data_IF_071481506887
#
_entry.id   IF_071481506887
#
_cell.length_a   1.000
_cell.length_b   1.000
_cell.length_c   1.000
_cell.angle_alpha   90.00
_cell.angle_beta   90.00
_cell.angle_gamma   90.00
#
_symmetry.space_group_name_H-M   'P 1'
#
loop_
_entity.id
_entity.type
_entity.pdbx_description
1 polymer ?
#
# COMPACT_ATOMS: atom_id res chain seq x y z
N UNK A 1 13.92 8.95 -98.62
CA UNK A 1 14.66 8.64 -97.58
C UNK A 1 14.26 9.40 -96.39
N UNK A 2 13.90 8.82 -94.91
CA UNK A 2 13.69 9.09 -93.87
C UNK A 2 13.07 10.36 -93.41
N UNK A 3 12.64 10.67 -92.52
CA UNK A 3 11.50 9.64 -90.99
C UNK A 3 10.59 9.85 -90.93
N UNK A 4 9.73 8.83 -90.32
CA UNK A 4 8.68 8.67 -89.83
C UNK A 4 9.17 9.37 -88.48
N UNK A 5 8.07 9.82 -87.51
CA UNK A 5 8.41 10.50 -86.35
C UNK A 5 6.86 10.07 -86.01
N UNK A 6 6.39 8.79 -85.14
CA UNK A 6 5.02 8.93 -84.65
C UNK A 6 5.07 9.33 -83.13
N UNK A 7 3.79 10.69 -82.98
CA UNK A 7 3.88 11.15 -81.59
C UNK A 7 2.82 10.05 -80.72
N UNK A 8 3.74 9.60 -79.57
CA UNK A 8 3.37 8.99 -78.60
C UNK A 8 2.53 9.30 -77.90
N UNK A 9 1.31 9.40 -77.51
CA UNK A 9 0.58 10.12 -76.29
C UNK A 9 0.63 10.36 -74.81
N UNK A 10 1.27 11.62 -74.42
CA UNK A 10 1.92 11.48 -73.27
C UNK A 10 0.40 11.18 -72.30
N UNK A 11 0.15 10.04 -71.62
CA UNK A 11 -0.92 9.49 -70.96
C UNK A 11 -0.98 9.16 -69.26
N UNK A 12 0.96 8.66 -69.90
CA UNK A 12 1.69 8.18 -68.89
C UNK A 12 2.33 8.46 -67.75
N UNK A 13 1.96 10.01 -67.61
CA UNK A 13 2.59 10.67 -66.63
C UNK A 13 2.29 10.94 -65.28
N UNK A 14 0.76 10.24 -65.26
CA UNK A 14 -0.18 10.96 -64.51
C UNK A 14 -0.22 9.31 -63.02
N UNK A 15 -0.61 8.17 -63.66
CA UNK A 15 -0.50 7.39 -62.82
C UNK A 15 0.56 6.91 -62.33
N UNK A 16 1.70 7.20 -62.73
CA UNK A 16 2.89 7.63 -61.57
C UNK A 16 3.70 8.26 -60.48
N UNK A 17 2.00 9.72 -60.40
CA UNK A 17 1.99 10.38 -59.52
C UNK A 17 0.69 9.47 -58.05
N UNK A 18 0.10 9.26 -58.59
CA UNK A 18 -1.32 8.47 -58.12
C UNK A 18 -0.75 7.72 -57.18
N UNK A 19 0.18 6.84 -57.64
CA UNK A 19 0.95 5.36 -56.34
C UNK A 19 1.86 6.08 -55.38
N UNK A 20 2.39 6.95 -56.26
CA UNK A 20 3.18 7.42 -54.65
C UNK A 20 2.09 8.07 -53.55
N UNK A 21 1.20 9.47 -53.92
CA UNK A 21 -0.07 10.07 -52.93
C UNK A 21 -0.42 8.31 -52.17
N UNK A 22 -1.29 7.21 -53.02
CA UNK A 22 -1.64 6.42 -52.22
C UNK A 22 -0.62 5.48 -51.08
N UNK A 23 0.67 5.35 -51.45
CA UNK A 23 1.57 4.67 -50.45
C UNK A 23 2.02 5.76 -49.26
N UNK A 24 1.73 6.79 -49.42
CA UNK A 24 2.07 8.04 -48.21
C UNK A 24 0.70 7.17 -47.56
N UNK A 25 -0.59 7.74 -47.96
CA UNK A 25 -1.67 7.87 -47.60
C UNK A 25 -1.83 6.57 -46.62
N UNK A 26 -1.00 5.34 -47.39
CA UNK A 26 -1.37 4.10 -46.59
C UNK A 26 -0.43 3.80 -45.02
N UNK A 27 0.91 4.58 -45.21
CA UNK A 27 2.05 4.68 -44.21
C UNK A 27 1.15 5.69 -43.02
N UNK A 28 0.42 6.80 -43.40
CA UNK A 28 -0.32 7.41 -42.42
C UNK A 28 -1.05 6.87 -41.73
N UNK A 29 -2.12 6.05 -42.58
CA UNK A 29 -3.45 4.95 -42.03
C UNK A 29 -2.77 4.28 -40.48
N UNK A 30 -1.44 3.29 -41.56
CA UNK A 30 -1.06 2.61 -40.69
C UNK A 30 -0.56 2.91 -39.31
N UNK A 31 0.01 4.25 -38.99
CA UNK A 31 0.81 4.92 -38.32
C UNK A 31 -0.10 5.71 -37.39
N UNK A 32 -1.77 5.90 -37.28
CA UNK A 32 -2.95 6.42 -36.92
C UNK A 32 -3.27 5.38 -36.07
N UNK A 33 -3.17 3.80 -37.19
CA UNK A 33 -4.11 2.57 -36.40
C UNK A 33 -2.71 2.31 -35.07
N UNK A 34 -1.36 1.94 -35.49
CA UNK A 34 -0.87 1.91 -34.51
C UNK A 34 -0.93 2.58 -33.42
N UNK A 35 -1.06 4.18 -33.06
CA UNK A 35 -0.69 4.71 -32.02
C UNK A 35 -1.99 4.40 -31.21
N UNK A 36 -3.35 3.80 -31.58
CA UNK A 36 -4.18 3.82 -31.12
C UNK A 36 -4.06 2.67 -30.58
N UNK A 37 -3.52 1.87 -31.33
CA UNK A 37 -3.33 0.12 -30.04
C UNK A 37 -2.33 0.25 -29.42
N UNK A 38 -1.04 0.50 -29.57
CA UNK A 38 -0.32 1.05 -28.30
C UNK A 38 -1.07 2.20 -26.91
N UNK A 39 -1.93 3.13 -27.13
CA UNK A 39 -2.35 3.74 -26.67
C UNK A 39 -3.19 2.95 -25.30
N UNK A 40 -4.33 1.59 -26.20
CA UNK A 40 -4.51 0.87 -25.82
C UNK A 40 -3.95 0.25 -24.95
N UNK A 41 -2.54 -0.69 -25.22
CA UNK A 41 -1.91 -1.19 -24.27
C UNK A 41 -1.42 -0.84 -23.11
N UNK A 42 -1.24 0.59 -23.41
CA UNK A 42 -0.43 1.40 -22.22
C UNK A 42 -1.58 1.78 -21.29
N UNK A 43 -2.58 1.77 -21.64
CA UNK A 43 -4.20 2.31 -20.52
C UNK A 43 -4.27 0.67 -20.26
N UNK A 44 -4.13 -0.56 -20.26
CA UNK A 44 -4.21 -1.66 -20.06
C UNK A 44 -3.08 -1.67 -18.88
N UNK A 45 -2.19 -1.71 -18.97
CA UNK A 45 -0.70 -1.86 -17.91
C UNK A 45 -1.08 -0.43 -16.88
N UNK A 46 -1.73 0.80 -17.40
CA UNK A 46 -1.37 1.67 -16.31
C UNK A 46 -2.56 1.24 -15.15
N UNK A 47 -3.93 0.48 -15.97
CA UNK A 47 -4.46 -0.25 -15.09
C UNK A 47 -4.28 -1.35 -13.73
N UNK A 48 -3.55 -2.06 -14.36
CA UNK A 48 -3.06 -3.11 -13.54
C UNK A 48 -1.83 -2.41 -12.60
N UNK A 49 -0.98 -1.71 -13.32
CA UNK A 49 -0.18 -1.11 -12.23
C UNK A 49 -1.06 -0.10 -10.77
N UNK A 50 -1.61 0.67 -11.70
CA UNK A 50 -2.90 1.59 -10.48
C UNK A 50 -3.31 0.86 -9.42
N UNK A 51 -4.13 -0.74 -9.99
CA UNK A 51 -4.21 -1.80 -8.96
C UNK A 51 -3.83 -1.91 -8.09
N UNK A 52 -2.66 -2.18 -8.43
CA UNK A 52 -1.43 -2.84 -7.64
C UNK A 52 -0.76 -2.05 -6.33
N UNK A 53 -0.88 -1.10 -7.04
CA UNK A 53 -0.31 0.57 -6.25
C UNK A 53 -1.44 0.83 -4.99
N UNK A 54 -3.12 0.59 -5.44
CA UNK A 54 -3.52 0.70 -4.47
C UNK A 54 -3.97 -0.29 -3.31
N UNK A 55 -3.33 -1.70 -3.97
CA UNK A 55 -3.39 -2.58 -3.15
C UNK A 55 -2.26 -2.65 -2.18
N UNK A 56 -1.25 -2.22 -2.77
CA UNK A 56 -0.15 -2.29 -1.97
C UNK A 56 -0.08 -1.13 -0.85
N UNK A 57 -0.62 -0.14 -1.15
CA UNK A 57 -0.93 1.51 -0.28
C UNK A 57 -1.48 1.12 0.75
N UNK A 58 -2.59 0.50 0.70
CA UNK A 58 -3.14 0.07 2.08
C UNK A 58 -2.76 -0.95 2.85
N UNK A 59 -2.12 -2.13 1.73
CA UNK A 59 -1.08 -3.30 2.71
C UNK A 59 0.29 -2.49 3.85
N UNK A 60 0.74 -1.95 2.79
CA UNK A 60 1.33 -0.84 3.69
C UNK A 60 1.08 -0.13 4.67
N UNK A 61 -0.31 0.75 4.53
CA UNK A 61 -0.69 1.34 5.76
C UNK A 61 -1.24 0.28 7.35
N UNK A 62 -1.59 -0.87 6.47
CA UNK A 62 -1.68 -1.72 7.72
C UNK A 62 -0.33 -2.38 8.50
N UNK A 63 1.30 -2.17 7.81
CA UNK A 63 1.78 -2.31 8.84
C UNK A 63 2.75 -0.77 9.18
N UNK A 64 1.88 -0.28 9.23
CA UNK A 64 1.52 1.66 9.79
C UNK A 64 1.43 1.30 11.42
N UNK A 65 2.68 0.97 12.11
CA UNK A 65 3.11 0.27 13.47
C UNK A 65 4.26 0.62 14.23
N UNK A 66 4.30 2.24 14.66
CA UNK A 66 5.40 2.22 15.21
C UNK A 66 6.24 1.20 16.36
N UNK A 67 7.86 1.19 16.77
CA UNK A 67 8.04 -0.16 17.63
C UNK A 67 8.02 0.77 18.93
N UNK A 68 7.24 -0.05 20.08
CA UNK A 68 6.62 0.64 21.40
C UNK A 68 7.92 1.11 22.01
N UNK A 69 8.90 0.46 22.02
CA UNK A 69 10.48 0.41 22.89
C UNK A 69 10.96 1.82 21.93
N UNK A 70 11.54 1.90 20.68
CA UNK A 70 12.11 3.18 19.95
C UNK A 70 10.95 3.81 19.49
N UNK A 71 10.15 4.08 18.84
CA UNK A 71 8.93 4.97 18.31
C UNK A 71 9.42 4.65 16.79
N UNK A 72 10.42 3.98 16.20
CA UNK A 72 10.66 3.89 14.69
C UNK A 72 9.83 3.16 14.13
N UNK A 73 9.43 3.48 12.94
CA UNK A 73 8.39 2.54 12.11
C UNK A 73 9.30 1.65 11.43
N UNK A 74 8.09 0.17 11.04
CA UNK A 74 9.26 -0.64 10.56
C UNK A 74 9.21 -0.76 9.36
N UNK A 75 9.98 0.45 8.53
CA UNK A 75 9.86 0.25 6.85
C UNK A 75 9.82 -1.16 6.29
N UNK A 76 10.95 -1.65 6.65
CA UNK A 76 11.14 -3.08 6.13
C UNK A 76 9.78 -3.99 5.88
N UNK A 77 8.78 -4.06 7.26
CA UNK A 77 7.77 -4.90 6.72
C UNK A 77 6.88 -4.33 5.80
N UNK A 78 7.16 -3.13 5.80
CA UNK A 78 6.21 -2.51 4.91
C UNK A 78 6.84 -2.30 3.38
N UNK A 79 7.78 -2.09 3.33
CA UNK A 79 8.60 -2.97 1.90
C UNK A 79 7.99 -4.29 1.45
N UNK A 80 8.10 -4.91 2.24
CA UNK A 80 7.82 -6.52 2.20
C UNK A 80 5.90 -6.79 1.62
N UNK A 81 5.24 -5.87 2.55
CA UNK A 81 4.59 -5.85 2.24
C UNK A 81 3.58 -5.10 0.57
N UNK A 82 4.28 -4.00 0.23
CA UNK A 82 4.42 -3.33 -0.84
C UNK A 82 4.87 -4.38 -2.36
N UNK A 83 5.92 -5.03 -2.02
CA UNK A 83 6.39 -6.21 -2.81
C UNK A 83 5.51 -7.37 -2.94
N UNK A 84 5.22 -7.95 -2.28
CA UNK A 84 4.05 -9.02 -2.33
C UNK A 84 2.33 -8.25 -3.38
N UNK A 85 2.69 -7.29 -2.96
CA UNK A 85 1.43 -7.10 -3.99
C UNK A 85 1.30 -6.16 -5.27
N UNK A 86 2.76 -5.95 -5.36
CA UNK A 86 3.20 -5.36 -6.60
C UNK A 86 3.89 -6.66 -7.35
N UNK A 87 4.03 -8.12 -7.01
CA UNK A 87 3.79 -9.18 -7.34
C UNK A 87 3.06 -9.77 -7.79
N UNK A 88 1.84 -10.06 -7.14
CA UNK A 88 0.71 -10.59 -7.09
C UNK A 88 -0.24 -10.12 -8.75
N UNK A 89 0.28 -8.68 -9.31
CA UNK A 89 -0.48 -8.21 -10.36
C UNK A 89 0.50 -8.85 -11.22
N UNK A 90 1.58 -9.06 -11.69
CA UNK A 90 2.55 -9.94 -12.51
C UNK A 90 2.60 -9.07 -13.37
N UNK A 91 3.09 -7.79 -12.44
CA UNK A 91 4.36 -6.23 -12.98
C UNK A 91 5.57 -6.94 -13.02
N UNK A 92 6.23 -7.54 -14.20
CA UNK A 92 7.02 -8.11 -14.38
C UNK A 92 8.31 -7.11 -14.69
N UNK A 93 8.32 -5.80 -14.76
CA UNK A 93 8.52 -4.55 -15.28
C UNK A 93 8.45 -3.24 -14.52
N UNK A 94 8.39 -3.03 -13.20
CA UNK A 94 8.53 -2.54 -12.02
C UNK A 94 9.93 -1.71 -12.07
N UNK A 95 10.19 -0.60 -12.23
CA UNK A 95 11.83 -0.06 -12.16
C UNK A 95 12.13 0.53 -10.82
N UNK A 96 10.90 0.91 -10.03
CA UNK A 96 11.16 2.07 -8.93
C UNK A 96 9.90 1.98 -8.33
N UNK A 97 10.22 1.87 -6.71
CA UNK A 97 9.34 1.61 -6.19
C UNK A 97 9.20 2.26 -4.89
N UNK A 98 8.98 4.13 -4.44
CA UNK A 98 8.86 4.82 -3.64
C UNK A 98 7.87 4.47 -2.60
N UNK A 99 8.09 4.60 -1.33
CA UNK A 99 7.32 4.36 0.23
C UNK A 99 7.26 5.64 0.84
N UNK A 100 6.72 6.44 1.38
CA UNK A 100 6.32 7.14 1.83
C UNK A 100 5.58 7.66 2.85
N UNK A 101 5.87 8.02 3.95
CA UNK A 101 5.09 8.04 5.43
C UNK A 101 5.21 9.51 5.80
N UNK A 102 4.70 10.03 6.65
CA UNK A 102 4.56 11.08 7.39
C UNK A 102 6.13 11.23 8.32
N UNK A 103 6.40 10.24 9.04
CA UNK A 103 8.55 10.10 9.27
C UNK A 103 8.81 10.96 7.89
N UNK A 104 8.30 10.22 7.07
CA UNK A 104 9.86 10.31 5.42
C UNK A 104 9.55 11.82 4.93
N UNK A 105 10.28 13.10 5.24
CA UNK A 105 10.04 14.14 4.20
C UNK A 105 9.42 15.37 5.28
N UNK A 106 10.03 16.76 5.10
CA UNK A 106 9.29 17.91 5.49
C UNK A 106 8.53 18.26 4.57
N UNK A 107 8.51 17.80 3.54
CA UNK A 107 7.83 18.42 2.18
C UNK A 107 6.26 17.36 1.73
N UNK A 108 5.37 16.92 2.76
CA UNK A 108 4.30 16.26 2.54
C UNK A 108 2.97 16.42 3.40
N UNK A 109 2.27 17.90 3.82
CA UNK A 109 1.58 17.90 4.85
C UNK A 109 0.37 17.20 4.55
N UNK A 110 0.35 16.45 3.51
CA UNK A 110 -0.80 15.83 3.06
C UNK A 110 -1.02 14.06 3.92
N UNK A 111 -0.19 13.96 3.88
CA UNK A 111 0.47 12.53 4.84
C UNK A 111 0.21 12.67 6.26
N UNK A 112 0.47 14.08 6.76
CA UNK A 112 0.94 14.18 8.02
C UNK A 112 -0.38 15.38 9.05
N UNK A 113 -0.66 14.88 10.23
CA UNK A 113 -1.38 16.08 11.24
C UNK A 113 -0.64 17.09 10.90
N UNK A 114 -0.66 18.18 11.00
CA UNK A 114 -0.21 19.49 11.05
C UNK A 114 -0.20 20.03 12.20
N UNK A 115 -0.87 19.18 13.05
CA UNK A 115 -0.94 19.80 14.73
C UNK A 115 -1.74 18.20 15.50
N UNK A 116 -0.50 17.16 15.96
CA UNK A 116 -1.14 16.16 16.95
C UNK A 116 -1.57 16.23 18.12
N UNK A 117 -0.80 17.36 18.71
CA UNK A 117 -0.91 17.54 20.06
C UNK A 117 -2.22 18.33 20.15
N UNK A 118 -2.79 19.66 19.12
CA UNK A 118 -3.71 20.02 19.39
C UNK A 118 -4.99 19.41 18.84
N UNK A 119 -5.12 18.57 18.04
CA UNK A 119 -6.32 17.63 17.38
C UNK A 119 -5.66 16.72 17.04
N UNK A 120 -5.41 15.24 18.03
CA UNK A 120 -4.45 14.23 17.75
C UNK A 120 -5.93 13.17 17.13
N UNK A 121 -7.19 13.34 17.05
CA UNK A 121 -8.03 12.83 16.23
C UNK A 121 -7.67 12.84 15.04
N UNK A 122 -7.02 13.73 14.28
CA UNK A 122 -6.50 13.70 13.10
C UNK A 122 -5.12 12.92 12.04
N UNK A 123 -4.81 11.92 13.53
CA UNK A 123 -3.52 11.04 13.43
C UNK A 123 -3.78 10.29 12.74
N UNK A 124 -3.73 10.09 11.40
CA UNK A 124 -4.12 8.62 10.42
C UNK A 124 -3.40 8.15 10.30
N UNK A 125 -2.85 6.78 9.72
CA UNK A 125 -2.06 6.00 9.00
C UNK A 125 -2.26 6.03 8.05
N UNK A 126 -1.60 7.44 7.17
CA UNK A 126 -1.36 7.32 5.64
C UNK A 126 0.00 6.97 5.27
N UNK A 127 -0.29 6.48 4.14
CA UNK A 127 0.85 5.74 3.74
C UNK A 127 0.88 5.50 2.20
N UNK A 128 1.72 6.30 1.50
CA UNK A 128 1.94 6.69 -0.24
C UNK A 128 2.86 5.89 -0.50
N UNK A 129 2.00 5.43 -1.68
CA UNK A 129 3.26 4.31 -2.51
C UNK A 129 2.99 4.32 -4.00
N UNK A 130 4.59 5.17 -4.45
CA UNK A 130 5.02 5.01 -5.46
C UNK A 130 5.28 4.43 -6.34
N UNK A 131 4.50 3.59 -7.74
CA UNK A 131 5.40 2.90 -8.60
C UNK A 131 6.02 3.15 -10.08
N UNK A 132 7.00 2.90 -10.31
CA UNK A 132 7.45 3.08 -12.15
C UNK A 132 7.63 1.76 -12.81
N UNK A 133 6.51 1.96 -13.84
CA UNK A 133 6.73 0.36 -14.34
C UNK A 133 7.53 0.91 -16.30
N UNK A 134 7.80 0.01 -16.67
CA UNK A 134 8.38 0.09 -18.00
C UNK A 134 7.16 -0.56 -18.91
N UNK A 135 6.63 0.01 -19.64
CA UNK A 135 5.53 -0.62 -21.10
C UNK A 135 6.26 -0.56 -22.18
N UNK A 136 6.29 -1.22 -22.62
CA UNK A 136 7.08 -1.55 -24.63
C UNK A 136 5.86 -1.49 -25.37
N UNK A 137 6.36 -0.60 -26.26
CA UNK A 137 5.07 -0.21 -27.43
C UNK A 137 5.12 -1.67 -28.35
N UNK A 138 4.12 -1.77 -29.53
CA UNK A 138 4.17 -3.06 -30.16
C UNK A 138 4.16 -2.03 -31.53
N UNK A 139 3.55 -1.50 -31.70
CA UNK A 139 3.61 -0.64 -33.54
C UNK A 139 4.79 0.62 -33.68
N UNK A 140 4.43 1.30 -32.56
CA UNK A 140 5.18 2.90 -32.69
C UNK A 140 6.96 2.41 -32.79
N UNK A 141 6.96 0.88 -32.55
CA UNK A 141 8.10 0.61 -32.02
C UNK A 141 8.80 0.54 -33.57
N UNK A 142 7.95 -0.19 -34.84
CA UNK A 142 8.25 0.29 -36.42
C UNK A 142 8.98 1.97 -36.77
N UNK A 143 8.29 2.85 -35.76
CA UNK A 143 8.90 4.20 -36.10
C UNK A 143 9.87 4.64 -34.90
N UNK A 144 10.87 3.98 -34.52
CA UNK A 144 11.70 3.89 -33.53
C UNK A 144 11.15 4.29 -31.86
N UNK A 145 9.70 4.29 -31.87
CA UNK A 145 9.58 4.35 -30.07
C UNK A 145 9.42 3.04 -29.74
N UNK A 146 10.69 2.37 -28.89
CA UNK A 146 9.84 1.65 -28.04
C UNK A 146 9.60 1.18 -27.30
N UNK A 147 9.21 2.24 -26.22
CA UNK A 147 7.84 2.21 -25.16
C UNK A 147 8.14 3.08 -24.46
N UNK A 148 7.38 3.63 -23.21
CA UNK A 148 7.96 4.83 -22.05
C UNK A 148 7.45 4.06 -20.51
N UNK A 149 8.22 4.68 -19.87
CA UNK A 149 7.54 4.37 -18.38
C UNK A 149 6.53 5.14 -17.80
N UNK A 150 5.87 4.23 -17.21
CA UNK A 150 4.96 4.82 -16.54
C UNK A 150 4.85 4.75 -15.05
N UNK A 151 4.52 6.09 -14.04
CA UNK A 151 4.39 6.12 -12.42
C UNK A 151 3.20 6.61 -12.03
N UNK A 152 3.09 6.01 -11.27
CA UNK A 152 1.51 5.57 -10.67
C UNK A 152 1.64 6.49 -8.92
N UNK A 153 0.77 6.87 -8.67
CA UNK A 153 0.70 6.97 -6.81
C UNK A 153 -0.71 6.51 -6.24
N UNK A 154 -0.52 6.10 -5.09
CA UNK A 154 -1.95 5.91 -4.57
C UNK A 154 -1.60 5.94 -3.03
N UNK A 155 -2.47 6.56 -1.68
CA UNK A 155 -2.32 6.70 -0.32
C UNK A 155 -3.38 5.99 -0.11
N UNK A 156 -2.90 4.99 0.73
CA UNK A 156 -3.62 4.16 1.58
C UNK A 156 -3.42 4.73 3.08
N UNK A 157 -4.71 4.11 3.60
CA UNK A 157 -5.12 4.33 5.03
C UNK A 157 -5.50 3.18 5.80
N UNK A 158 -5.14 3.04 7.10
CA UNK A 158 -5.40 2.01 7.69
C UNK A 158 -6.46 2.09 8.81
N UNK A 159 -7.00 1.61 9.35
CA UNK A 159 -8.06 1.43 10.63
C UNK A 159 -7.59 1.78 11.39
N UNK A 160 -7.47 2.87 12.88
CA UNK A 160 -7.39 2.96 13.84
C UNK A 160 -8.49 2.07 15.01
N UNK A 161 -7.79 1.28 15.65
CA UNK A 161 -8.57 0.44 16.74
C UNK A 161 -8.66 1.28 18.29
N UNK A 162 -9.70 1.23 18.54
CA UNK A 162 -10.54 1.89 19.92
C UNK A 162 -10.81 -0.01 20.62
N UNK A 163 -9.44 -0.04 22.00
CA UNK A 163 -10.07 -1.06 22.61
C UNK A 163 -10.57 -0.95 23.90
N UNK A 164 -11.13 -1.42 24.65
CA UNK A 164 -12.06 -1.41 26.21
C UNK A 164 -11.71 -2.82 26.66
N UNK A 165 -10.71 -2.73 27.45
CA UNK A 165 -10.74 -3.70 28.31
C UNK A 165 -11.82 -3.97 29.70
N UNK A 166 -12.16 -4.90 30.04
CA UNK A 166 -13.50 -4.81 31.14
C UNK A 166 -12.57 -6.20 31.77
N UNK A 167 -12.24 -5.70 33.35
CA UNK A 167 -11.71 -7.22 33.97
C UNK A 167 -12.41 -7.19 35.03
N UNK A 168 -13.18 -8.38 35.38
CA UNK A 168 -13.64 -8.59 36.69
C UNK A 168 -13.42 -8.86 37.83
N UNK A 169 -13.63 -7.66 38.87
CA UNK A 169 -13.46 -7.31 40.03
C UNK A 169 -13.85 -8.11 41.35
N UNK A 170 -14.91 -8.78 40.85
CA UNK A 170 -15.69 -9.75 41.72
C UNK A 170 -15.10 -10.86 42.64
N UNK A 171 -15.67 -11.43 43.71
CA UNK A 171 -14.78 -12.06 44.94
C UNK A 171 -14.03 -13.16 44.59
N UNK A 172 -14.71 -13.91 43.33
CA UNK A 172 -13.78 -14.93 42.87
C UNK A 172 -13.04 -14.68 42.00
N UNK A 173 -12.48 -13.14 41.81
CA UNK A 173 -10.96 -12.81 41.09
C UNK A 173 -9.71 -12.77 42.44
N UNK A 174 -10.11 -12.94 43.67
CA UNK A 174 -9.17 -13.21 44.99
C UNK A 174 -9.33 -14.25 45.33
N UNK A 175 -10.48 -15.58 45.04
CA UNK A 175 -10.02 -16.76 45.41
C UNK A 175 -9.03 -17.86 46.22
N UNK A 176 -7.52 -17.43 45.13
CA UNK A 176 -6.27 -18.06 45.03
C UNK A 176 -5.31 -16.86 46.21
N UNK A 177 -5.84 -15.90 46.73
CA UNK A 177 -4.74 -14.74 47.38
C UNK A 177 -4.48 -15.69 48.74
N UNK A 178 -3.11 -16.50 48.78
CA UNK A 178 -3.04 -17.02 49.63
C UNK A 178 -2.69 -15.97 50.36
N UNK A 179 -3.02 -15.85 52.05
CA UNK A 179 -2.75 -14.84 53.13
C UNK A 179 -0.78 -15.28 53.33
N UNK A 180 0.45 -14.82 53.36
CA UNK A 180 1.02 -14.66 53.58
C UNK A 180 1.65 -16.12 54.86
N UNK A 181 0.96 -16.67 55.58
CA UNK A 181 1.07 -17.92 56.14
C UNK A 181 0.38 -18.78 55.58
N UNK A 182 0.35 -18.90 54.41
CA UNK A 182 -0.24 -20.71 54.30
C UNK A 182 -1.42 -21.00 55.03
N UNK A 183 -1.78 -20.61 55.33
CA UNK A 183 -3.13 -21.61 56.28
C UNK A 183 -4.41 -21.33 55.41
N UNK A 184 -4.86 -21.54 54.36
CA UNK A 184 -6.12 -21.17 53.59
C UNK A 184 -7.40 -22.22 54.45
N UNK A 185 -7.14 -22.95 55.16
CA UNK A 185 -8.01 -23.88 56.04
C UNK A 185 -8.66 -23.76 57.40
N UNK A 186 -7.96 -22.57 58.57
CA UNK A 186 -8.56 -22.85 59.58
C UNK A 186 -8.84 -21.25 60.55
N UNK A 187 -8.38 -20.28 59.94
CA UNK A 187 -8.46 -19.01 59.97
C UNK A 187 -10.37 -18.67 60.60
N UNK A 188 -10.89 -18.54 62.04
CA UNK A 188 -11.87 -18.17 62.63
C UNK A 188 -12.22 -16.26 62.15
N UNK A 189 -11.30 -15.62 61.75
CA UNK A 189 -11.45 -14.38 61.07
C UNK A 189 -11.74 -14.68 59.51
N UNK A 190 -12.70 -13.58 59.35
CA UNK A 190 -13.36 -13.34 57.54
C UNK A 190 -11.69 -13.12 56.90
N UNK A 191 -11.47 -13.87 56.08
CA UNK A 191 -10.51 -14.11 55.19
C UNK A 191 -10.33 -12.70 54.54
N UNK A 192 -9.14 -11.68 54.93
CA UNK A 192 -9.13 -10.24 54.18
C UNK A 192 -8.24 -10.46 52.65
N UNK A 193 -7.79 -11.25 53.14
CA UNK A 193 -7.22 -11.90 51.66
C UNK A 193 -8.12 -12.51 50.32
N UNK A 194 -9.14 -12.71 50.44
CA UNK A 194 -10.26 -13.14 49.78
C UNK A 194 -11.35 -12.13 49.48
N UNK A 195 -10.80 -10.90 49.90
CA UNK A 195 -11.44 -9.19 49.57
C UNK A 195 -11.12 -8.73 48.38
N UNK A 196 -11.36 -8.76 47.35
CA UNK A 196 -11.34 -7.95 46.40
C UNK A 196 -11.17 -6.77 46.13
N UNK A 197 -11.48 -6.18 47.30
CA UNK A 197 -11.09 -4.45 47.74
C UNK A 197 -9.44 -4.35 48.14
N UNK A 198 -9.32 -5.36 49.08
CA UNK A 198 -8.33 -5.59 50.28
C UNK A 198 -6.84 -5.42 49.50
N UNK A 199 -7.07 -7.01 48.86
CA UNK A 199 -5.77 -7.81 48.12
C UNK A 199 -5.71 -6.91 46.95
N UNK A 200 -6.61 -6.04 46.00
CA UNK A 200 -6.49 -5.27 45.12
C UNK A 200 -5.50 -3.74 45.38
N UNK A 201 -5.60 -3.46 46.20
CA UNK A 201 -5.13 -1.93 47.10
C UNK A 201 -3.47 -2.79 47.00
N UNK A 202 -3.19 -3.82 47.24
CA UNK A 202 -2.29 -4.44 47.54
C UNK A 202 -1.78 -4.79 46.48
N UNK A 203 -2.36 -5.13 45.52
CA UNK A 203 -1.42 -6.06 43.94
C UNK A 203 -1.49 -7.39 44.39
N UNK A 204 -2.02 -8.29 45.03
CA UNK A 204 -1.51 -9.41 45.46
C UNK A 204 -3.30 -10.44 44.97
N UNK A 205 -4.31 -9.58 44.67
CA UNK A 205 -5.38 -10.80 44.34
C UNK A 205 -4.81 -11.71 43.47
N UNK A 206 -5.21 -12.76 43.84
CA UNK A 206 -5.14 -14.04 43.06
C UNK A 206 -6.43 -14.95 42.63
N UNK A 207 -6.80 -14.90 41.25
CA UNK A 207 -6.07 -15.03 39.84
C UNK A 207 -6.19 -13.72 39.04
N UNK A 208 -6.99 -12.54 40.15
CA UNK A 208 -6.71 -11.40 39.56
C UNK A 208 -5.55 -10.24 39.08
N UNK A 209 -4.12 -10.51 39.77
CA UNK A 209 -3.16 -10.10 39.22
C UNK A 209 -2.44 -10.90 38.15
N UNK A 210 -2.69 -12.11 38.22
CA UNK A 210 -2.26 -12.80 36.60
C UNK A 210 -3.01 -12.24 35.32
N UNK A 211 -4.34 -12.42 35.65
CA UNK A 211 -4.93 -11.00 34.67
C UNK A 211 -4.72 -9.88 34.16
N UNK A 212 -4.09 -9.39 35.53
CA UNK A 212 -3.47 -7.93 35.09
C UNK A 212 -2.33 -7.97 34.39
N UNK A 213 -1.37 -9.26 35.13
CA UNK A 213 -0.40 -8.90 34.36
C UNK A 213 -0.24 -9.22 32.87
N UNK A 214 -1.01 -10.35 32.49
CA UNK A 214 -1.61 -10.34 30.98
C UNK A 214 -2.10 -9.49 30.24
N UNK A 215 -3.16 -8.27 31.08
CA UNK A 215 -3.64 -7.55 30.78
C UNK A 215 -2.48 -6.07 29.99
N UNK A 216 -1.59 -5.86 30.77
CA UNK A 216 -0.30 -5.12 30.57
C UNK A 216 0.34 -5.55 29.43
N UNK A 217 0.79 -6.71 30.03
CA UNK A 217 1.77 -7.45 28.37
C UNK A 217 0.57 -7.52 26.87
N UNK A 218 -0.02 -7.36 26.96
CA UNK A 218 -1.51 -7.77 25.86
C UNK A 218 -1.06 -6.11 25.12
N UNK A 219 -1.57 -5.22 26.05
CA UNK A 219 -1.51 -3.68 25.80
C UNK A 219 -0.08 -3.44 25.17
N UNK A 220 0.87 -3.57 26.03
CA UNK A 220 2.69 -3.54 25.09
C UNK A 220 2.59 -4.30 24.09
N UNK A 221 2.08 -4.99 23.42
CA UNK A 221 2.16 -5.87 22.41
C UNK A 221 1.10 -5.27 21.38
N UNK A 222 0.26 -4.40 21.47
CA UNK A 222 -0.28 -3.45 20.86
C UNK A 222 0.26 -2.39 19.32
#
# INVERSE_FOLDING_TARGET
MKPLFKKTNSSKKERGQAIVLITVAFIGLVAAAGLVLDTGVLMIEYGKLKRSVDAAAVAAAQEFRPDPNTGDLNVQAMENAVWSFLSINQISNVSDVVIRTCEDTTDRPALCNPDPTGNPIENRKLVEVTATADVQFAFMRVMGINGTSLTVTSIGEAATIDLVLMIDTSGSMAYETTDADGDSSNSPTPDTGDDPRVCNAADNCQPLRAVKDVAIDFVESL
#
